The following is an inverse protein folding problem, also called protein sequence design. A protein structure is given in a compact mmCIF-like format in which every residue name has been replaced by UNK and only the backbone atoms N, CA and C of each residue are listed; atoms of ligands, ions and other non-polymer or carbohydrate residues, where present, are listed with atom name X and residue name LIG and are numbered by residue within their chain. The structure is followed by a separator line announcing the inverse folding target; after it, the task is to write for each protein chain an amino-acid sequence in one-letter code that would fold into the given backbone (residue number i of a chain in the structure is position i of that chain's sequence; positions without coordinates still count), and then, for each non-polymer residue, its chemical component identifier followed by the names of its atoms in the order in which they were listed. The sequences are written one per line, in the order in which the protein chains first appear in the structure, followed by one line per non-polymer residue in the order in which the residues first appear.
data_IF_412713314494
#
_entry.id   IF_412713314494
#
_cell.length_a   1.000
_cell.length_b   1.000
_cell.length_c   1.000
_cell.angle_alpha   90.00
_cell.angle_beta   90.00
_cell.angle_gamma   90.00
#
_symmetry.space_group_name_H-M   'P 1'
#
loop_
_entity.id
_entity.type
_entity.pdbx_description
1 polymer ?
#
# COMPACT_ATOMS: atom_id res chain seq x y z
N UNK A 1 4.41 18.56 -12.42
CA UNK A 1 5.65 19.23 -11.01
C UNK A 1 5.81 20.64 -11.91
N UNK A 2 6.76 20.66 -12.66
CA UNK A 2 7.71 21.66 -13.61
C UNK A 2 6.08 22.51 -14.07
N UNK A 3 5.16 22.45 -14.94
CA UNK A 3 4.44 23.14 -15.08
C UNK A 3 3.29 24.30 -13.93
N UNK A 4 3.37 23.67 -12.78
CA UNK A 4 3.08 24.25 -11.81
C UNK A 4 3.77 24.92 -10.97
N UNK A 5 5.32 24.91 -10.91
CA UNK A 5 6.48 25.82 -10.54
C UNK A 5 6.32 26.76 -11.61
N UNK A 6 6.29 26.91 -12.73
CA UNK A 6 6.44 27.75 -13.75
C UNK A 6 4.92 28.59 -13.45
N UNK A 7 4.03 28.07 -13.72
CA UNK A 7 2.86 28.84 -13.25
C UNK A 7 2.42 29.55 -11.85
N UNK A 8 3.23 29.43 -11.10
CA UNK A 8 3.45 29.74 -9.77
C UNK A 8 4.73 31.09 -9.59
N UNK A 9 6.34 30.80 -10.20
CA UNK A 9 7.11 31.63 -10.37
C UNK A 9 6.16 32.93 -11.59
N UNK A 10 5.42 32.51 -12.49
CA UNK A 10 4.85 33.63 -13.44
C UNK A 10 3.76 34.25 -12.75
N UNK A 11 2.85 33.93 -11.86
CA UNK A 11 2.11 34.49 -11.19
C UNK A 11 2.85 36.01 -10.02
N UNK A 12 4.04 35.11 -9.21
CA UNK A 12 4.80 35.93 -8.53
C UNK A 12 5.63 37.10 -9.24
N UNK A 13 6.02 36.88 -10.23
CA UNK A 13 6.58 37.71 -11.37
C UNK A 13 5.53 39.06 -11.42
N UNK A 14 4.80 38.33 -11.53
CA UNK A 14 3.43 39.23 -12.34
C UNK A 14 3.28 40.18 -10.80
N UNK A 15 2.95 39.85 -10.11
CA UNK A 15 2.47 41.00 -8.89
C UNK A 15 3.67 41.49 -8.37
N UNK A 16 4.96 41.29 -8.68
CA UNK A 16 6.34 42.49 -8.45
C UNK A 16 6.08 43.27 -9.72
N UNK A 17 5.68 43.09 -10.25
CA UNK A 17 5.25 44.08 -11.68
C UNK A 17 6.56 43.41 -13.04
N UNK A 18 6.76 42.27 -13.40
CA UNK A 18 7.55 42.21 -14.32
C UNK A 18 6.42 42.02 -15.92
N UNK A 19 6.59 42.29 -16.36
CA UNK A 19 6.00 42.53 -17.94
C UNK A 19 6.26 41.35 -18.61
N UNK A 20 7.83 41.63 -18.91
CA UNK A 20 8.30 40.41 -19.51
C UNK A 20 9.61 39.25 -18.85
N UNK A 21 9.75 37.93 -19.27
CA UNK A 21 10.87 37.44 -18.47
C UNK A 21 11.20 36.74 -19.58
N UNK A 22 12.51 36.52 -19.69
CA UNK A 22 13.14 35.73 -20.72
C UNK A 22 13.10 34.21 -20.76
N UNK A 23 12.94 33.13 -21.80
CA UNK A 23 12.49 32.24 -21.30
C UNK A 23 13.92 31.28 -20.59
N UNK A 24 15.13 31.56 -21.32
CA UNK A 24 16.68 31.25 -20.83
C UNK A 24 16.41 31.42 -19.33
N UNK A 25 16.22 32.98 -18.92
CA UNK A 25 16.07 32.79 -17.54
C UNK A 25 15.47 32.33 -16.65
N UNK A 26 13.99 31.96 -16.98
CA UNK A 26 12.83 31.23 -16.19
C UNK A 26 13.50 29.78 -16.06
N UNK A 27 13.59 29.35 -17.45
CA UNK A 27 14.05 27.77 -16.75
C UNK A 27 15.59 27.62 -16.04
N UNK A 28 16.71 28.77 -16.10
CA UNK A 28 17.87 28.58 -15.11
C UNK A 28 17.37 28.70 -13.89
N UNK A 29 16.00 29.56 -13.62
CA UNK A 29 16.02 29.80 -12.47
C UNK A 29 14.83 28.44 -11.61
N UNK A 30 14.00 28.05 -12.73
CA UNK A 30 13.40 26.43 -12.40
C UNK A 30 14.12 25.77 -11.70
N UNK A 31 15.34 25.31 -12.58
CA UNK A 31 16.06 24.53 -12.22
C UNK A 31 16.90 24.66 -11.19
N UNK A 32 17.43 26.15 -10.38
CA UNK A 32 18.00 26.28 -9.48
C UNK A 32 17.01 26.07 -8.25
N UNK A 33 15.49 26.07 -8.75
CA UNK A 33 14.74 26.13 -7.41
C UNK A 33 14.48 24.39 -7.21
N UNK A 34 14.30 24.00 -8.28
CA UNK A 34 14.26 22.45 -8.12
C UNK A 34 15.34 22.11 -7.68
N UNK A 35 16.96 22.44 -7.90
CA UNK A 35 17.94 22.04 -7.06
C UNK A 35 17.93 22.36 -5.81
N UNK A 36 17.40 23.39 -5.29
CA UNK A 36 17.33 24.20 -4.09
C UNK A 36 16.26 23.47 -2.92
N UNK A 37 15.01 22.72 -3.93
CA UNK A 37 14.10 22.00 -2.74
C UNK A 37 14.64 20.85 -2.50
N UNK A 38 15.49 20.22 -3.35
CA UNK A 38 16.12 18.86 -2.96
C UNK A 38 17.04 19.34 -2.01
N UNK A 39 17.61 20.00 -1.87
CA UNK A 39 18.82 20.26 -0.94
C UNK A 39 18.60 20.41 0.52
N UNK A 40 16.91 21.32 0.56
CA UNK A 40 16.36 21.03 1.62
C UNK A 40 15.32 20.14 2.68
N UNK A 41 15.05 19.45 1.04
CA UNK A 41 14.30 18.15 1.64
C UNK A 41 15.36 16.70 2.48
N UNK A 42 17.03 16.93 1.53
CA UNK A 42 18.18 16.00 1.85
C UNK A 42 18.22 16.37 3.46
N UNK A 43 18.21 17.13 3.62
CA UNK A 43 18.50 18.26 4.92
C UNK A 43 17.57 17.76 6.21
N UNK A 44 16.25 17.68 5.94
CA UNK A 44 14.95 17.27 6.67
C UNK A 44 15.00 15.85 6.56
N UNK A 45 15.59 15.27 5.74
CA UNK A 45 15.67 13.62 5.96
C UNK A 45 17.12 13.19 6.13
N UNK A 46 18.10 14.26 6.44
CA UNK A 46 19.34 13.04 7.42
C UNK A 46 18.96 13.74 8.97
N UNK A 47 18.19 14.91 9.20
CA UNK A 47 17.63 14.94 10.79
C UNK A 47 16.86 13.95 10.93
N UNK A 48 15.74 13.46 10.19
CA UNK A 48 14.94 12.33 10.57
C UNK A 48 15.46 10.98 10.85
N UNK A 49 16.53 10.78 10.30
CA UNK A 49 17.48 9.81 9.83
C UNK A 49 18.75 10.04 11.54
N UNK A 50 19.00 11.16 11.68
CA UNK A 50 19.77 11.37 13.46
C UNK A 50 18.50 10.92 14.27
N UNK A 51 17.86 11.41 13.83
CA UNK A 51 16.99 10.80 15.06
C UNK A 51 16.10 9.09 14.55
N UNK A 52 16.77 8.08 14.05
CA UNK A 52 16.64 7.13 13.76
C UNK A 52 15.00 6.72 13.17
N UNK A 53 14.45 7.65 13.17
CA UNK A 53 12.86 7.90 12.41
C UNK A 53 13.07 6.91 10.68
N UNK A 54 12.42 6.38 10.26
CA UNK A 54 11.86 6.38 8.97
C UNK A 54 11.07 7.33 8.24
N UNK A 55 10.54 8.24 8.86
CA UNK A 55 9.72 9.05 8.33
C UNK A 55 9.94 10.77 8.87
N UNK A 56 10.03 11.96 7.95
CA UNK A 56 9.78 12.80 8.22
C UNK A 56 8.97 13.49 8.72
N UNK A 57 8.74 14.06 9.82
CA UNK A 57 7.25 15.02 10.35
C UNK A 57 7.57 16.09 10.55
N UNK A 58 6.27 16.57 11.22
CA UNK A 58 6.07 18.31 10.93
C UNK A 58 7.05 18.80 11.99
N UNK A 59 7.26 18.22 12.66
CA UNK A 59 8.29 18.82 13.94
C UNK A 59 9.75 18.74 13.07
N UNK A 60 10.36 17.94 12.20
CA UNK A 60 10.93 18.10 11.80
C UNK A 60 11.55 18.88 10.71
N UNK A 61 10.85 19.53 9.81
CA UNK A 61 10.41 19.96 9.29
C UNK A 61 10.73 21.50 10.36
N UNK A 62 9.87 22.03 11.27
CA UNK A 62 9.75 23.61 11.58
C UNK A 62 11.17 23.40 12.90
N UNK A 63 12.06 22.49 13.59
CA UNK A 63 13.36 22.48 14.02
C UNK A 63 14.28 23.02 12.83
N UNK A 64 14.35 22.53 11.06
CA UNK A 64 14.78 23.28 10.44
C UNK A 64 14.74 24.22 9.85
N UNK A 65 13.49 24.60 10.15
CA UNK A 65 12.62 25.94 9.48
C UNK A 65 13.41 26.95 10.50
N UNK A 66 13.41 26.81 11.75
CA UNK A 66 14.13 27.42 12.78
C UNK A 66 15.15 27.99 13.08
N UNK A 67 16.15 26.79 12.20
CA UNK A 67 17.57 27.26 12.38
C UNK A 67 18.18 27.72 11.50
N UNK A 68 17.30 28.49 10.08
CA UNK A 68 17.70 29.11 9.49
C UNK A 68 16.57 30.20 9.31
N UNK A 69 15.94 30.95 10.38
CA UNK A 69 14.89 32.32 10.10
C UNK A 69 14.34 32.31 9.16
N UNK A 70 13.62 31.17 8.86
CA UNK A 70 12.40 31.34 7.99
C UNK A 70 11.19 32.04 8.10
N UNK A 71 10.96 33.32 7.56
CA UNK A 71 9.52 34.26 7.44
C UNK A 71 8.89 33.51 6.79
N UNK A 72 7.78 32.68 7.09
CA UNK A 72 6.78 31.82 6.70
C UNK A 72 5.65 32.89 6.32
N UNK A 73 5.81 33.43 4.94
CA UNK A 73 4.22 34.32 4.39
C UNK A 73 3.03 33.44 4.65
N UNK A 74 1.81 34.28 4.48
CA UNK A 74 0.53 33.67 5.09
C UNK A 74 0.65 32.78 3.51
N UNK A 75 -0.40 31.55 3.92
CA UNK A 75 -0.22 30.84 3.08
C UNK A 75 -1.99 30.94 2.63
N UNK A 76 -1.34 30.96 1.01
CA UNK A 76 -2.38 30.82 -0.41
C UNK A 76 -3.12 29.68 -0.62
N UNK A 77 -4.42 29.41 -0.35
CA UNK A 77 -4.58 27.49 -0.53
C UNK A 77 -5.24 28.56 -2.58
N UNK A 78 -4.28 26.87 -3.04
CA UNK A 78 -4.53 27.20 -4.54
C UNK A 78 -4.73 25.85 -4.75
N UNK A 79 -5.89 25.36 -5.58
CA UNK A 79 -6.49 24.32 -5.75
C UNK A 79 -5.93 24.04 -6.94
N UNK A 80 -5.23 23.16 -7.27
CA UNK A 80 -4.84 22.12 -8.36
C UNK A 80 -5.16 21.20 -9.13
N UNK A 81 -5.95 21.28 -10.13
CA UNK A 81 -6.40 19.69 -10.77
C UNK A 81 -5.14 18.94 -10.61
N UNK A 82 -6.35 17.58 -9.80
CA UNK A 82 -5.18 16.41 -9.79
C UNK A 82 -4.65 15.68 -11.00
N UNK A 83 -3.55 15.33 -11.53
CA UNK A 83 -3.07 14.76 -12.41
C UNK A 83 -3.93 13.14 -11.94
N UNK A 84 -4.68 12.95 -12.92
CA UNK A 84 -5.72 11.47 -12.47
C UNK A 84 -4.08 10.53 -12.76
N UNK A 85 -3.53 9.95 -11.43
CA UNK A 85 -3.04 8.70 -11.68
C UNK A 85 -3.73 7.58 -12.07
N UNK A 86 -3.39 7.29 -13.22
CA UNK A 86 -3.85 5.71 -14.04
C UNK A 86 -3.56 4.60 -13.17
N UNK A 87 -3.85 4.24 -12.37
CA UNK A 87 -3.97 2.58 -11.25
C UNK A 87 -3.89 2.01 -12.41
N UNK A 88 -2.45 1.62 -12.53
CA UNK A 88 -2.46 0.02 -13.57
C UNK A 88 -3.32 -0.94 -13.40
N UNK A 89 -4.45 -1.33 -13.60
CA UNK A 89 -5.22 -2.15 -13.49
C UNK A 89 -4.92 -3.38 -13.14
N UNK A 90 -4.40 -4.09 -12.17
CA UNK A 90 -3.49 -5.54 -12.08
C UNK A 90 -4.21 -6.36 -12.85
N UNK A 91 -3.59 -6.96 -13.58
CA UNK A 91 -4.49 -8.18 -14.18
C UNK A 91 -5.06 -9.46 -13.23
N UNK A 92 -6.24 -9.33 -12.71
CA UNK A 92 -7.26 -10.53 -11.96
C UNK A 92 -7.04 -11.63 -12.54
N UNK A 93 -6.37 -12.57 -12.53
CA UNK A 93 -6.85 -13.73 -12.92
C UNK A 93 -7.97 -14.42 -12.99
N UNK A 94 -8.77 -14.58 -13.59
CA UNK A 94 -9.79 -15.53 -13.25
C UNK A 94 -10.05 -16.87 -12.37
N UNK A 95 -8.71 -17.22 -12.57
CA UNK A 95 -8.15 -18.19 -11.53
C UNK A 95 -7.69 -17.95 -9.92
N UNK A 96 -7.57 -16.87 -9.72
CA UNK A 96 -7.30 -16.52 -8.14
C UNK A 96 -8.04 -15.78 -7.78
N UNK A 97 -8.86 -17.14 -6.75
CA UNK A 97 -10.01 -16.08 -5.89
C UNK A 97 -9.03 -14.93 -4.75
N UNK A 98 -9.76 -13.83 -4.00
CA UNK A 98 -8.83 -12.91 -3.21
C UNK A 98 -8.28 -13.27 -2.18
N UNK A 99 -8.32 -14.11 -1.59
CA UNK A 99 -7.88 -15.42 -0.31
C UNK A 99 -6.79 -16.23 -0.91
N UNK A 100 -6.72 -16.33 -2.38
CA UNK A 100 -5.67 -17.23 -2.67
C UNK A 100 -4.03 -16.67 -3.44
N UNK A 101 -4.70 -15.20 -3.10
CA UNK A 101 -3.38 -14.56 -3.65
C UNK A 101 -1.96 -14.67 -2.46
N UNK A 102 -1.99 -15.31 -1.34
CA UNK A 102 -1.06 -15.58 -0.52
C UNK A 102 -0.88 -16.75 -0.22
N UNK A 103 -0.74 -17.98 -0.96
CA UNK A 103 -0.49 -19.03 -1.89
C UNK A 103 0.29 -19.16 -2.85
N UNK A 104 0.35 -18.39 -3.73
CA UNK A 104 0.86 -18.33 -5.17
C UNK A 104 2.14 -18.60 -4.89
N UNK A 105 2.99 -19.28 -4.76
CA UNK A 105 4.23 -19.74 -5.39
C UNK A 105 4.61 -19.67 -7.12
N UNK A 106 3.60 -19.02 -7.46
CA UNK A 106 3.62 -18.82 -8.60
C UNK A 106 3.94 -17.35 -9.11
N UNK A 107 4.13 -16.67 -8.31
CA UNK A 107 3.84 -14.81 -8.97
C UNK A 107 5.28 -14.98 -9.62
N UNK A 108 6.19 -16.36 -9.49
CA UNK A 108 7.52 -15.71 -9.89
C UNK A 108 7.69 -16.28 -11.45
N UNK A 109 6.43 -17.22 -11.76
CA UNK A 109 6.32 -17.74 -13.41
C UNK A 109 5.88 -16.44 -14.26
N UNK A 110 6.25 -17.55 -15.48
CA UNK A 110 6.36 -16.12 -16.34
C UNK A 110 4.57 -16.71 -16.80
N UNK A 111 4.31 -15.36 -17.34
CA UNK A 111 2.44 -15.36 -17.62
C UNK A 111 1.98 -16.86 -18.33
N UNK A 112 0.90 -16.94 -17.90
CA UNK A 112 0.37 -18.82 -18.66
C UNK A 112 -0.03 -17.67 -20.54
N UNK A 113 0.32 -18.61 -21.26
CA UNK A 113 -0.31 -18.46 -22.85
C UNK A 113 -1.63 -18.02 -22.53
N UNK A 114 -2.12 -17.24 -23.22
CA UNK A 114 -3.39 -17.03 -23.67
C UNK A 114 -4.82 -17.99 -23.76
N UNK A 115 -5.71 -17.82 -23.15
CA UNK A 115 -6.76 -19.18 -23.17
C UNK A 115 -6.80 -19.75 -24.53
N UNK A 116 -6.51 -19.40 -25.67
CA UNK A 116 -6.70 -20.07 -26.81
C UNK A 116 -5.14 -21.16 -27.17
N UNK A 117 -4.40 -20.84 -26.40
CA UNK A 117 -3.28 -21.72 -26.64
C UNK A 117 -3.21 -22.73 -25.43
N UNK A 118 -4.44 -22.88 -24.82
CA UNK A 118 -4.87 -24.41 -23.93
C UNK A 118 -5.80 -25.17 -24.80
N UNK A 119 -5.69 -26.47 -24.67
CA UNK A 119 -6.56 -27.82 -24.85
C UNK A 119 -8.03 -27.51 -24.29
N UNK A 120 -8.72 -27.46 -25.16
CA UNK A 120 -10.40 -27.40 -24.60
C UNK A 120 -10.93 -28.08 -23.95
N UNK A 121 -10.60 -27.98 -22.59
CA UNK A 121 -11.16 -29.42 -21.58
C UNK A 121 -12.53 -28.78 -21.37
N UNK A 122 -13.74 -28.80 -21.20
CA UNK A 122 -15.29 -28.53 -20.79
C UNK A 122 -14.98 -28.21 -19.58
N UNK A 123 -15.07 -27.23 -18.79
CA UNK A 123 -14.73 -27.25 -17.74
C UNK A 123 -16.37 -26.94 -16.82
N UNK A 124 -16.70 -28.02 -16.32
CA UNK A 124 -18.09 -28.01 -15.70
C UNK A 124 -18.16 -26.75 -14.72
N UNK A 125 -18.89 -25.45 -15.32
CA UNK A 125 -19.15 -24.33 -14.10
C UNK A 125 -19.71 -24.97 -13.24
N UNK A 126 -18.51 -24.53 -11.88
CA UNK A 126 -18.78 -24.42 -10.78
C UNK A 126 -20.39 -23.99 -10.26
N UNK A 127 -21.33 -23.92 -9.86
CA UNK A 127 -22.63 -23.53 -9.86
C UNK A 127 -22.33 -22.40 -8.46
N UNK A 128 -22.69 -21.42 -8.46
CA UNK A 128 -23.07 -20.15 -7.41
C UNK A 128 -23.49 -21.06 -6.03
N UNK A 129 -22.82 -22.31 -5.42
CA UNK A 129 -23.68 -22.40 -4.17
C UNK A 129 -23.33 -21.28 -3.33
N UNK A 130 -24.11 -20.75 -2.64
CA UNK A 130 -23.89 -19.29 -2.07
C UNK A 130 -22.70 -20.15 -0.60
N UNK A 131 -21.26 -19.23 -0.70
CA UNK A 131 -20.10 -19.74 -0.50
C UNK A 131 -20.16 -19.53 1.16
N UNK A 132 -21.57 -18.57 1.74
CA UNK A 132 -21.74 -18.62 3.18
C UNK A 132 -22.67 -19.75 3.80
N UNK A 133 -22.94 -20.37 3.00
CA UNK A 133 -24.00 -21.53 3.31
C UNK A 133 -23.14 -22.77 3.69
N UNK A 134 -21.52 -22.80 2.77
CA UNK A 134 -20.84 -23.81 3.03
C UNK A 134 -19.67 -23.71 4.36
N UNK A 135 -19.68 -21.85 4.40
CA UNK A 135 -18.58 -21.59 5.87
C UNK A 135 -19.68 -22.51 7.02
N UNK A 136 -20.90 -21.86 7.04
CA UNK A 136 -22.36 -21.89 8.13
C UNK A 136 -21.78 -23.79 8.24
N UNK A 137 -22.21 -24.45 6.95
CA UNK A 137 -22.33 -26.32 7.38
C UNK A 137 -20.91 -26.26 7.58
N UNK A 138 -20.11 -25.92 7.25
CA UNK A 138 -18.45 -26.52 7.59
C UNK A 138 -18.44 -26.54 9.65
N UNK A 139 -18.27 -24.94 10.12
CA UNK A 139 -18.94 -24.77 11.59
C UNK A 139 -19.50 -25.85 12.24
N UNK A 140 -20.64 -25.95 11.79
CA UNK A 140 -21.74 -26.73 12.31
C UNK A 140 -21.21 -28.38 12.53
N UNK A 141 -20.74 -28.56 11.09
CA UNK A 141 -19.88 -29.75 11.29
C UNK A 141 -18.68 -30.00 12.38
N UNK A 142 -17.90 -29.06 12.20
CA UNK A 142 -16.79 -29.38 13.11
C UNK A 142 -17.31 -28.98 14.96
N UNK A 143 -18.66 -28.09 15.09
CA UNK A 143 -19.02 -27.59 16.68
C UNK A 143 -19.99 -29.48 16.78
N UNK A 144 -20.35 -30.14 15.86
CA UNK A 144 -20.97 -31.41 16.09
C UNK A 144 -20.11 -32.58 16.42
N UNK A 145 -19.00 -32.18 15.54
CA UNK A 145 -17.55 -33.54 16.13
C UNK A 145 -16.41 -33.26 17.49
N UNK A 146 -16.79 -32.11 17.74
CA UNK A 146 -16.14 -31.62 19.09
C UNK A 146 -17.26 -31.88 19.97
N UNK A 147 -18.87 -32.14 20.12
CA UNK A 147 -20.05 -32.53 20.86
C UNK A 147 -19.56 -33.81 21.30
N UNK A 148 -19.36 -34.47 19.75
CA UNK A 148 -19.21 -36.15 19.99
C UNK A 148 -18.04 -36.21 20.57
N UNK A 149 -16.89 -35.63 20.39
CA UNK A 149 -15.25 -36.19 20.95
C UNK A 149 -15.83 -36.05 22.49
N UNK A 150 -16.32 -35.04 22.90
CA UNK A 150 -16.09 -34.70 24.30
C UNK A 150 -17.22 -35.74 24.98
N UNK A 151 -18.50 -36.18 24.15
CA UNK A 151 -19.50 -37.48 24.90
C UNK A 151 -18.51 -38.59 24.71
N UNK A 152 -17.72 -39.31 24.12
CA UNK A 152 -16.66 -40.29 24.13
C UNK A 152 -15.91 -39.73 25.34
N UNK A 153 -15.16 -38.81 24.81
CA UNK A 153 -14.31 -38.99 26.59
C UNK A 153 -14.72 -39.19 27.99
N UNK A 154 -16.29 -38.25 28.09
CA UNK A 154 -17.06 -38.28 28.63
C UNK A 154 -17.58 -40.00 28.96
N UNK A 155 -18.01 -40.41 27.98
CA UNK A 155 -18.53 -42.27 28.42
C UNK A 155 -17.38 -43.01 28.22
N UNK A 156 -16.34 -42.64 27.82
CA UNK A 156 -14.63 -43.75 28.06
C UNK A 156 -13.99 -43.58 29.74
N UNK A 157 -14.85 -42.76 30.43
CA UNK A 157 -14.22 -42.19 31.91
C UNK A 157 -12.38 -42.31 31.80
N UNK A 158 -12.02 -42.11 30.68
CA UNK A 158 -10.41 -41.74 31.13
C UNK A 158 -9.86 -41.28 29.58
N UNK A 159 -9.28 -40.07 29.81
CA UNK A 159 -9.00 -39.50 28.50
C UNK A 159 -7.67 -40.24 27.94
N UNK A 160 -7.96 -40.15 26.65
CA UNK A 160 -6.96 -41.43 25.45
C UNK A 160 -5.38 -40.88 25.77
N UNK A 161 -4.23 -41.97 25.69
CA UNK A 161 -3.17 -41.66 26.53
C UNK A 161 -2.49 -40.59 25.77
N UNK A 162 -3.16 -40.21 24.04
CA UNK A 162 -2.30 -39.64 23.67
C UNK A 162 -1.88 -38.26 23.61
N UNK A 163 -3.62 -37.71 24.75
CA UNK A 163 -3.58 -35.98 24.91
C UNK A 163 -2.40 -35.94 25.54
N UNK A 164 -1.52 -36.56 26.32
CA UNK A 164 -0.54 -35.82 27.13
C UNK A 164 0.78 -36.24 26.88
N UNK A 165 0.84 -35.73 25.56
CA UNK A 165 2.51 -35.31 25.14
C UNK A 165 3.46 -34.80 26.47
N UNK A 166 2.65 -33.95 27.29
CA UNK A 166 2.93 -33.03 28.43
C UNK A 166 3.27 -33.67 29.51
N UNK A 167 2.97 -34.96 29.82
CA UNK A 167 3.01 -36.20 30.86
C UNK A 167 3.98 -37.02 30.55
N UNK A 168 5.70 -36.60 30.68
CA UNK A 168 6.90 -36.98 30.72
C UNK A 168 7.25 -37.69 32.05
N UNK A 169 7.04 -38.91 32.54
CA UNK A 169 7.28 -39.52 33.81
C UNK A 169 8.52 -39.04 34.02
N UNK A 170 7.99 -38.69 35.79
CA UNK A 170 9.29 -38.91 36.55
C UNK A 170 8.42 -39.28 38.00
#
# INVERSE_FOLDING_TARGET
MRRILEDRLMRYLKEIGYEAVERKALEVFMASLEVYMLEYLKSVASVSRHGLKSHSTLLDILCFVEGKKFELPPFERVTYEKEEVEKEEKFVSPLSSGIEKYIHIYDFMPSFPPTHAFRQTIVKGGSRSSKSMNVKNRLEQSLRTEGNLLRLIKASGSLPPFVNFLYKNE
#
